data_IF_777393585160
#
_entry.id   IF_777393585160
#
_cell.length_a   1.000
_cell.length_b   1.000
_cell.length_c   1.000
_cell.angle_alpha   90.00
_cell.angle_beta   90.00
_cell.angle_gamma   90.00
#
_symmetry.space_group_name_H-M   'P 1'
#
loop_
_entity.id
_entity.type
_entity.pdbx_description
1 polymer ?
#
# COMPACT_ATOMS: atom_id res chain seq x y z
N UNK A 1 -8.91 10.69 11.13
CA UNK A 1 -8.90 10.69 12.97
C UNK A 1 -7.41 10.62 12.82
N UNK A 2 -6.37 10.52 12.12
CA UNK A 2 -4.82 10.35 12.28
C UNK A 2 -4.59 12.24 11.13
N UNK A 3 -3.52 12.67 11.60
CA UNK A 3 -3.18 13.89 10.80
C UNK A 3 -1.72 13.79 11.30
N UNK A 4 -1.04 14.20 10.48
CA UNK A 4 -1.23 14.73 9.23
C UNK A 4 -1.67 13.45 7.97
N UNK A 5 -1.09 11.98 8.30
CA UNK A 5 -1.28 11.10 7.61
C UNK A 5 -2.53 10.12 8.32
N UNK A 6 -3.63 10.29 7.20
CA UNK A 6 -4.80 9.29 7.77
C UNK A 6 -4.85 8.12 7.58
N UNK A 7 -5.26 6.93 8.19
CA UNK A 7 -5.22 5.84 8.28
C UNK A 7 -6.64 4.92 7.80
N UNK A 8 -6.33 4.54 6.90
CA UNK A 8 -7.94 3.93 5.83
C UNK A 8 -7.42 2.20 5.25
N UNK A 9 -8.23 1.97 4.74
CA UNK A 9 -8.06 0.54 4.03
C UNK A 9 -6.78 0.59 2.78
N UNK A 10 -6.49 1.60 2.10
CA UNK A 10 -6.32 1.83 1.06
C UNK A 10 -5.00 0.53 1.04
N UNK A 11 -3.82 0.26 1.69
CA UNK A 11 -3.00 -0.67 1.88
C UNK A 11 -3.72 -2.14 1.88
N UNK A 12 -4.58 -2.28 2.26
CA UNK A 12 -5.35 -4.02 2.37
C UNK A 12 -5.49 -3.74 0.83
N UNK A 13 -6.46 -2.60 0.35
CA UNK A 13 -6.38 -3.17 -1.19
C UNK A 13 -5.30 -3.17 -2.32
N UNK A 14 -4.34 -2.66 -1.39
CA UNK A 14 -2.99 -2.99 -2.23
C UNK A 14 -2.32 -4.34 -2.22
N UNK A 15 -2.65 -4.57 -1.00
CA UNK A 15 -2.17 -5.84 -0.99
C UNK A 15 -2.78 -6.86 -1.56
N UNK A 16 -4.33 -6.50 -1.58
CA UNK A 16 -4.72 -8.01 -2.86
C UNK A 16 -4.33 -7.87 -4.22
N UNK A 17 -4.49 -6.31 -4.37
CA UNK A 17 -3.93 -6.57 -5.66
C UNK A 17 -2.73 -6.86 -6.18
N UNK A 18 -1.75 -6.77 -4.85
CA UNK A 18 -0.50 -7.23 -5.13
C UNK A 18 -0.24 -8.63 -5.95
N UNK A 19 -0.99 -9.54 -4.61
CA UNK A 19 -1.43 -11.12 -4.47
C UNK A 19 -2.07 -11.09 -5.53
N UNK A 20 -3.12 -10.74 -5.99
CA UNK A 20 -3.42 -11.37 -7.30
C UNK A 20 -3.40 -11.21 -8.81
N UNK A 21 -3.13 -10.03 -8.70
CA UNK A 21 -2.68 -9.67 -10.04
C UNK A 21 -1.56 -9.61 -10.65
N UNK A 22 -1.63 -9.77 -11.92
CA UNK A 22 -0.03 -9.55 -12.90
C UNK A 22 0.91 -8.56 -12.32
N UNK A 23 2.21 -8.33 -12.24
CA UNK A 23 2.91 -7.55 -12.31
C UNK A 23 2.64 -5.72 -13.12
N UNK A 24 2.06 -6.47 -14.38
CA UNK A 24 1.89 -5.30 -15.34
C UNK A 24 0.60 -5.12 -15.34
N UNK A 25 -0.34 -5.55 -14.48
CA UNK A 25 -1.94 -5.26 -13.92
C UNK A 25 -1.72 -4.34 -12.74
N UNK A 26 -0.89 -4.44 -11.98
CA UNK A 26 -1.02 -4.06 -10.25
C UNK A 26 0.10 -2.94 -10.91
N UNK A 27 0.75 -2.61 -11.75
CA UNK A 27 1.24 -1.13 -12.30
C UNK A 27 0.43 -0.57 -12.86
N UNK A 28 -0.41 -0.81 -13.74
CA UNK A 28 -1.58 -0.15 -14.43
C UNK A 28 -2.56 -0.13 -13.69
N UNK A 29 -3.23 -0.51 -12.69
CA UNK A 29 -4.13 -0.55 -11.68
C UNK A 29 -3.72 0.40 -10.90
N UNK A 30 -2.90 0.83 -10.41
CA UNK A 30 -2.64 1.15 -9.00
C UNK A 30 -2.19 2.97 -9.49
N UNK A 31 -1.74 3.01 -11.06
CA UNK A 31 -1.21 4.08 -11.82
C UNK A 31 -2.08 4.53 -12.22
N UNK A 32 -3.85 4.10 -13.09
CA UNK A 32 -5.21 4.30 -13.24
C UNK A 32 -5.78 5.28 -12.05
N UNK A 33 -5.44 4.73 -10.34
CA UNK A 33 -5.95 5.19 -9.74
C UNK A 33 -4.98 6.34 -9.19
N UNK A 34 -3.91 6.42 -9.23
CA UNK A 34 -3.09 7.56 -8.80
C UNK A 34 -3.60 8.39 -10.03
N UNK A 35 -3.95 8.73 -11.28
CA UNK A 35 -4.06 9.30 -12.29
C UNK A 35 -5.43 10.18 -12.21
N UNK A 36 -6.55 9.20 -11.24
CA UNK A 36 -7.56 9.44 -11.37
C UNK A 36 -7.83 10.66 -10.12
N UNK A 37 -7.06 9.88 -9.05
CA UNK A 37 -6.60 11.26 -7.58
C UNK A 37 -6.31 12.43 -8.42
N UNK A 38 -5.21 12.63 -9.08
CA UNK A 38 -4.71 13.86 -9.45
C UNK A 38 -5.48 15.03 -10.56
N UNK A 39 -6.16 14.35 -11.49
CA UNK A 39 -7.32 14.75 -11.84
C UNK A 39 -8.09 15.68 -11.20
N UNK A 40 -8.45 15.12 -9.73
CA UNK A 40 -9.42 15.49 -8.93
C UNK A 40 -10.63 14.48 -8.77
N UNK A 41 -10.73 13.59 -9.01
CA UNK A 41 -11.67 12.70 -8.70
C UNK A 41 -11.56 12.31 -6.96
N UNK A 42 -12.24 12.27 -6.20
CA UNK A 42 -12.20 12.04 -4.01
C UNK A 42 -12.53 10.97 -4.75
N UNK A 43 -11.02 9.95 -4.80
CA UNK A 43 -10.70 8.67 -5.16
C UNK A 43 -9.54 8.30 -3.65
N UNK A 44 -9.28 9.45 -3.16
CA UNK A 44 -8.16 9.01 -2.09
C UNK A 44 -8.71 9.64 -0.89
N UNK A 45 -8.34 9.44 0.53
CA UNK A 45 -8.58 9.59 1.64
C UNK A 45 -9.51 10.47 2.18
N UNK A 46 -9.00 11.81 1.29
CA UNK A 46 -9.93 12.67 1.97
C UNK A 46 -10.36 13.88 0.73
N UNK A 47 -10.75 13.23 -0.59
CA UNK A 47 -10.62 13.82 -1.63
C UNK A 47 -9.34 13.78 -2.78
N UNK A 48 -9.07 14.45 -3.68
CA UNK A 48 -8.38 13.90 -4.59
C UNK A 48 -7.93 15.45 -5.02
N UNK A 49 -6.71 15.52 -6.02
CA UNK A 49 -6.36 16.46 -6.96
C UNK A 49 -5.22 16.32 -7.13
N UNK A 50 -4.00 17.13 -7.93
CA UNK A 50 -2.86 17.08 -7.73
C UNK A 50 -2.10 17.54 -6.50
N UNK A 51 -2.69 18.04 -5.79
CA UNK A 51 -2.11 18.78 -4.36
C UNK A 51 -1.92 17.43 -3.48
N UNK A 52 -3.04 16.04 -3.55
CA UNK A 52 -2.45 14.93 -2.98
C UNK A 52 -1.26 14.62 -3.24
N UNK A 53 -0.98 14.35 -4.36
CA UNK A 53 0.66 13.80 -5.32
C UNK A 53 1.74 14.72 -4.62
N UNK A 54 1.35 15.73 -3.60
CA UNK A 54 2.41 16.90 -3.62
C UNK A 54 2.48 17.03 -2.21
N UNK A 55 1.30 16.92 -1.25
CA UNK A 55 1.37 16.97 0.14
C UNK A 55 1.67 15.97 0.79
N UNK A 56 1.28 15.98 2.40
CA UNK A 56 2.38 15.22 3.33
C UNK A 56 1.74 13.64 3.27
N UNK A 57 1.05 12.99 2.29
CA UNK A 57 1.17 11.90 1.94
C UNK A 57 1.29 11.85 0.75
N UNK A 58 2.08 12.49 -0.28
CA UNK A 58 2.37 11.97 -1.57
C UNK A 58 3.38 10.56 -2.02
N UNK A 59 4.20 10.24 -0.76
CA UNK A 59 5.12 9.45 -0.70
C UNK A 59 4.13 8.01 -0.47
N UNK A 60 3.63 7.90 0.78
CA UNK A 60 2.69 6.41 0.65
C UNK A 60 2.37 6.35 -0.63
N UNK A 61 1.40 7.24 -1.37
CA UNK A 61 0.92 6.98 -2.27
C UNK A 61 1.78 6.47 -3.52
N UNK A 62 3.07 7.03 -3.65
CA UNK A 62 3.96 6.29 -4.41
C UNK A 62 4.33 5.06 -4.22
N UNK A 63 4.52 4.96 -2.60
CA UNK A 63 4.60 3.71 -2.09
C UNK A 63 3.99 2.51 -2.11
N UNK A 64 2.98 2.67 -2.29
CA UNK A 64 1.70 1.72 -2.71
C UNK A 64 1.55 1.77 -4.45
N UNK A 65 2.31 2.25 -5.42
CA UNK A 65 2.62 1.54 -6.87
C UNK A 65 3.53 0.62 -6.67
N UNK A 66 4.55 1.27 -6.10
CA UNK A 66 5.74 0.31 -5.84
C UNK A 66 5.71 -0.95 -5.44
N UNK A 67 5.10 -0.85 -3.99
CA UNK A 67 4.61 -1.67 -3.56
C UNK A 67 3.79 -3.04 -4.03
N UNK A 68 3.08 -2.52 -4.69
CA UNK A 68 1.75 -3.25 -5.26
C UNK A 68 2.84 -4.46 -6.65
N UNK A 69 3.81 -3.45 -7.12
CA UNK A 69 4.79 -4.19 -8.25
C UNK A 69 5.57 -4.92 -7.66
N UNK A 70 5.79 -5.20 -6.25
CA UNK A 70 6.69 -5.80 -5.66
C UNK A 70 6.38 -6.94 -4.77
N UNK A 71 5.05 -6.47 -4.24
CA UNK A 71 4.10 -8.05 -4.29
C UNK A 71 3.45 -8.63 -4.89
N UNK A 72 3.21 -8.27 -6.37
CA UNK A 72 2.87 -8.90 -7.46
C UNK A 72 4.39 -9.47 -8.00
N UNK A 73 5.19 -9.82 -8.06
CA UNK A 73 6.73 -10.02 -8.25
C UNK A 73 6.42 -11.08 -7.63
N UNK A 74 6.92 -11.24 -6.09
CA UNK A 74 6.70 -12.46 -5.23
C UNK A 74 5.38 -13.14 -5.70
N UNK A 75 4.32 -12.59 -5.93
CA UNK A 75 2.95 -13.83 -6.04
C UNK A 75 3.52 -14.43 -7.27
N UNK A 76 3.95 -13.71 -8.33
CA UNK A 76 3.90 -14.58 -9.12
C UNK A 76 5.22 -15.53 -9.48
N UNK A 77 6.29 -15.91 -8.23
CA UNK A 77 6.92 -16.69 -7.73
C UNK A 77 6.40 -17.71 -6.87
N UNK A 78 5.30 -17.59 -6.60
CA UNK A 78 4.43 -18.58 -5.94
C UNK A 78 4.16 -18.25 -4.05
N UNK A 79 4.42 -17.03 -4.16
CA UNK A 79 4.65 -16.45 -2.68
C UNK A 79 3.12 -15.87 -2.12
N UNK A 80 2.03 -16.08 -2.94
CA UNK A 80 1.13 -15.75 -2.18
C UNK A 80 0.37 -17.31 -2.06
N UNK A 81 0.69 -18.42 -2.25
CA UNK A 81 0.19 -20.08 -2.36
C UNK A 81 0.24 -20.30 -0.88
N UNK A 82 1.14 -19.48 0.27
CA UNK A 82 1.29 -20.19 1.56
C UNK A 82 1.11 -19.18 2.44
N UNK A 83 0.85 -19.29 3.71
CA UNK A 83 0.45 -17.91 4.35
C UNK A 83 1.79 -17.12 4.71
N UNK A 84 3.21 -18.28 5.16
CA UNK A 84 4.07 -17.60 5.29
C UNK A 84 5.03 -16.84 4.67
N UNK A 85 4.63 -17.28 3.03
CA UNK A 85 5.20 -16.04 2.11
C UNK A 85 4.59 -15.02 1.90
N UNK A 86 3.05 -15.11 1.97
CA UNK A 86 2.45 -14.33 1.73
C UNK A 86 2.49 -13.20 2.90
N UNK A 87 2.69 -13.46 4.11
CA UNK A 87 3.16 -12.36 5.08
C UNK A 87 4.41 -11.69 5.05
N UNK A 88 5.11 -12.76 4.55
CA UNK A 88 6.60 -12.10 4.19
C UNK A 88 6.58 -10.59 2.86
N UNK A 89 5.91 -11.57 1.73
CA UNK A 89 5.56 -10.72 0.84
C UNK A 89 5.12 -8.75 1.05
N UNK A 90 3.68 -9.22 1.87
CA UNK A 90 3.21 -8.36 2.38
C UNK A 90 3.92 -7.14 3.37
N UNK A 91 5.06 -7.91 4.10
CA UNK A 91 5.74 -7.26 5.01
C UNK A 91 6.74 -6.37 4.17
N UNK A 92 7.07 -6.85 3.32
CA UNK A 92 8.09 -6.30 2.13
C UNK A 92 7.31 -4.90 1.58
N UNK A 93 6.25 -5.39 0.89
CA UNK A 93 5.71 -4.36 0.84
C UNK A 93 5.29 -2.94 1.66
N UNK A 94 4.60 -3.54 3.14
CA UNK A 94 3.97 -2.07 3.81
C UNK A 94 5.95 -1.37 4.37
N UNK A 95 7.17 -2.40 4.39
CA UNK A 95 7.97 -1.46 4.31
C UNK A 95 8.70 -0.41 3.13
N UNK A 96 8.15 -1.26 2.12
CA UNK A 96 8.09 0.09 0.94
C UNK A 96 7.00 1.29 1.04
N UNK A 97 6.50 1.09 1.33
CA UNK A 97 5.33 2.12 1.39
C UNK A 97 5.32 2.99 2.10
N UNK A 98 6.03 2.28 3.77
CA UNK A 98 6.17 3.09 5.00
C UNK A 98 7.59 4.21 4.95
N UNK A 99 8.54 3.53 3.98
CA UNK A 99 9.83 4.24 3.64
C UNK A 99 9.73 5.40 2.72
N UNK A 100 8.72 5.04 1.69
CA UNK A 100 8.58 6.58 0.64
C UNK A 100 7.34 7.20 1.44
N UNK A 101 6.83 6.64 2.56
CA UNK A 101 6.05 7.72 3.23
C UNK A 101 6.65 8.79 3.91
N UNK A 102 7.98 8.03 4.64
CA UNK A 102 8.79 8.91 5.99
C UNK A 102 9.59 9.35 4.95
N UNK A 103 10.74 8.80 4.17
CA UNK A 103 11.29 9.77 3.14
C UNK A 103 10.31 11.44 2.75
N UNK A 104 9.30 11.13 2.32
CA UNK A 104 8.66 12.31 1.63
C UNK A 104 8.28 13.08 3.20
N UNK A 105 7.49 12.77 4.06
CA UNK A 105 7.17 13.33 4.77
C UNK A 105 8.16 13.97 5.81
N UNK A 106 9.29 12.98 6.00
CA UNK A 106 10.23 13.74 6.51
C UNK A 106 10.96 14.66 6.49
N UNK A 107 10.84 15.39 5.10
CA UNK A 107 11.68 16.35 4.36
C UNK A 107 10.66 17.66 4.45
N UNK A 108 9.04 17.23 4.55
CA UNK A 108 7.92 18.37 4.94
C UNK A 108 7.82 19.08 6.73
N UNK A 109 8.25 17.87 7.64
CA UNK A 109 8.04 18.30 8.65
C UNK A 109 9.49 17.81 9.92
N UNK A 110 10.17 17.26 9.51
CA UNK A 110 10.88 16.85 10.14
C UNK A 110 10.95 14.84 10.39
N UNK A 111 11.78 14.47 10.30
CA UNK A 111 11.77 13.29 10.45
C UNK A 111 11.54 12.34 11.80
N UNK A 112 12.03 13.31 12.76
CA UNK A 112 11.25 12.76 14.00
C UNK A 112 9.85 12.57 14.31
N UNK A 113 8.98 13.76 13.60
CA UNK A 113 7.80 14.12 13.99
C UNK A 113 7.24 13.31 12.76
N UNK A 114 8.02 12.64 11.56
CA UNK A 114 7.33 11.71 10.49
C UNK A 114 6.77 10.35 10.96
N UNK A 115 8.21 9.88 11.91
CA UNK A 115 8.35 8.62 12.48
C UNK A 115 7.11 8.74 13.71
N UNK A 116 6.62 9.55 14.63
CA UNK A 116 5.85 9.53 15.50
C UNK A 116 4.57 9.36 15.04
N UNK A 117 4.10 10.37 13.57
CA UNK A 117 2.70 10.63 13.55
C UNK A 117 2.50 9.46 12.13
N UNK A 118 3.43 9.35 11.02
CA UNK A 118 3.42 8.73 10.22
C UNK A 118 3.91 7.19 10.05
N UNK A 119 4.24 6.53 11.23
CA UNK A 119 4.52 5.28 11.31
C UNK A 119 4.24 4.57 12.18
N UNK A 120 4.50 5.01 13.36
CA UNK A 120 4.35 4.18 14.92
C UNK A 120 2.73 4.66 14.63
N UNK A 121 1.66 5.15 14.89
CA UNK A 121 0.23 4.68 15.05
C UNK A 121 -0.26 3.56 14.05
N UNK A 122 0.53 3.58 12.88
CA UNK A 122 0.14 2.77 11.88
C UNK A 122 0.32 1.50 12.01
N UNK A 123 1.54 0.77 12.87
CA UNK A 123 2.19 -0.11 12.86
C UNK A 123 0.85 -1.13 13.33
N UNK A 124 -0.01 -0.67 14.51
CA UNK A 124 -0.53 -1.90 14.40
C UNK A 124 -2.08 -2.18 13.34
N UNK A 125 -2.33 -1.19 12.99
CA UNK A 125 -3.01 -1.77 11.99
C UNK A 125 -2.83 -2.20 10.67
N UNK A 126 -1.88 -1.74 10.75
CA UNK A 126 -0.81 -2.57 9.48
C UNK A 126 -0.50 -3.84 9.53
N UNK A 127 -0.38 -4.34 10.57
CA UNK A 127 0.18 -5.86 10.92
C UNK A 127 -1.84 -6.10 11.14
N UNK A 128 -2.74 -5.56 11.50
CA UNK A 128 -4.23 -6.22 11.04
C UNK A 128 -4.18 -6.52 9.88
N UNK A 129 -4.27 -5.73 9.17
CA UNK A 129 -4.35 -5.44 7.26
C UNK A 129 -3.34 -6.81 6.60
N UNK A 130 -2.28 -7.09 7.56
CA UNK A 130 -1.40 -8.11 6.60
C UNK A 130 -1.61 -9.20 7.14
N UNK A 131 -2.62 -9.48 8.39
CA UNK A 131 -2.60 -10.29 8.99
C UNK A 131 -4.20 -11.05 7.99
N UNK A 132 -5.17 -10.53 7.83
CA UNK A 132 -6.62 -10.56 7.56
C UNK A 132 -5.88 -10.65 5.87
N UNK A 133 -5.40 -10.16 5.55
CA UNK A 133 -4.80 -10.41 3.81
C UNK A 133 -4.25 -11.59 3.58
N UNK A 134 -3.25 -12.05 4.68
CA UNK A 134 -2.71 -13.51 4.37
C UNK A 134 -3.81 -14.43 4.86
N UNK A 135 -4.65 -14.37 6.05
CA UNK A 135 -5.80 -14.93 5.88
C UNK A 135 -6.58 -15.40 5.03
N UNK A 136 -6.80 -14.23 3.78
CA UNK A 136 -7.87 -14.16 2.64
C UNK A 136 -7.04 -14.92 1.54
N UNK A 137 -5.86 -14.48 1.28
CA UNK A 137 -5.50 -14.69 -0.31
C UNK A 137 -5.02 -15.74 -0.83
N UNK A 138 -4.39 -16.42 0.07
CA UNK A 138 -4.19 -18.57 -0.36
C UNK A 138 -6.04 -18.92 -0.64
N UNK A 139 -6.50 -18.38 0.12
CA UNK A 139 -8.13 -18.94 -0.36
C UNK A 139 -8.50 -18.46 -1.72
N UNK A 140 -8.32 -17.24 -1.88
CA UNK A 140 -8.48 -16.35 -3.09
C UNK A 140 -7.53 -17.11 -4.10
N UNK A 141 -6.40 -17.12 -3.60
CA UNK A 141 -5.84 -18.17 -5.14
C UNK A 141 -6.58 -19.67 -5.54
N UNK A 142 -6.53 -19.72 -4.51
CA UNK A 142 -7.05 -21.42 -4.63
C UNK A 142 -8.69 -21.12 -5.71
N UNK A 143 -9.23 -20.49 -5.18
CA UNK A 143 -10.50 -19.88 -5.89
C UNK A 143 -10.68 -19.44 -7.35
N UNK A 144 -9.56 -18.43 -7.41
CA UNK A 144 -9.52 -17.97 -9.09
C UNK A 144 -8.30 -19.00 -9.79
N UNK A 145 -7.35 -18.98 -8.99
CA UNK A 145 -6.06 -20.22 -9.64
C UNK A 145 -6.14 -21.39 -10.41
N UNK A 146 -7.20 -21.62 -9.99
CA UNK A 146 -7.93 -23.07 -10.90
C UNK A 146 -6.46 -24.05 -10.88
#
# INVERSE_FOLDING_TARGET
PFWPVPMTMQTFVIFLIGMTYSVRLSFVTVSLYLYQGAIGLPVFAAGGGIAYLTGPTAGYLYGMLFASVAISYFANLGFSRTYFKAAFSLIVGSIIIFSFGIIYLGSIIGYQKAIAAGLLPFIPSELFKIALAVALIPTIQKIIKK
#
